data_IF_287819297719
#
_entry.id   IF_287819297719
#
_cell.length_a   1.000
_cell.length_b   1.000
_cell.length_c   1.000
_cell.angle_alpha   90.00
_cell.angle_beta   90.00
_cell.angle_gamma   90.00
#
_symmetry.space_group_name_H-M   'P 1'
#
loop_
_entity.id
_entity.type
_entity.pdbx_description
1 polymer ?
#
# COMPACT_ATOMS: atom_id res chain seq x y z
N UNK A 1 -0.30 -7.33 1.12
CA UNK A 1 -0.97 -7.95 -0.13
C UNK A 1 -2.31 -9.05 -0.20
N UNK A 2 -1.84 -9.78 0.57
CA UNK A 2 -2.70 -10.81 1.26
C UNK A 2 -4.32 -10.08 1.91
N UNK A 3 -4.08 -9.22 2.52
CA UNK A 3 -5.40 -8.47 3.04
C UNK A 3 -6.20 -7.65 2.54
N UNK A 4 -5.54 -7.23 1.60
CA UNK A 4 -6.37 -6.61 0.48
C UNK A 4 -6.52 -7.49 -0.56
N UNK A 5 -6.29 -8.71 -1.16
CA UNK A 5 -6.73 -9.77 -1.64
C UNK A 5 -8.34 -10.39 -1.11
N UNK A 6 -7.65 -10.70 0.04
CA UNK A 6 -9.24 -11.18 0.60
C UNK A 6 -10.06 -9.78 0.93
N UNK A 7 -9.99 -8.53 0.94
CA UNK A 7 -11.31 -7.70 1.16
C UNK A 7 -11.49 -7.52 -0.17
N UNK A 8 -10.59 -7.48 -1.20
CA UNK A 8 -11.48 -7.67 -2.84
C UNK A 8 -12.29 -8.90 -2.89
N UNK A 9 -11.73 -9.88 -2.44
CA UNK A 9 -12.37 -11.34 -2.98
C UNK A 9 -13.77 -11.31 -1.98
N UNK A 10 -13.79 -10.93 -0.72
CA UNK A 10 -15.09 -11.15 -0.05
C UNK A 10 -15.98 -9.60 -0.17
N UNK A 11 -15.52 -9.01 -0.99
CA UNK A 11 -16.20 -7.61 -1.24
C UNK A 11 -16.92 -7.55 -2.83
N UNK A 12 -16.21 -8.27 -3.84
CA UNK A 12 -16.33 -8.87 -5.22
C UNK A 12 -17.07 -9.84 -4.96
N UNK A 13 -16.95 -11.08 -4.46
CA UNK A 13 -17.58 -12.22 -4.82
C UNK A 13 -16.16 -13.12 -5.73
N UNK A 14 -15.04 -12.98 -5.93
CA UNK A 14 -14.59 -13.42 -7.07
C UNK A 14 -13.31 -14.36 -6.30
N UNK A 15 -12.66 -15.01 -6.85
CA UNK A 15 -11.56 -15.66 -6.35
C UNK A 15 -10.37 -15.41 -5.86
N UNK A 16 -9.59 -15.97 -4.74
CA UNK A 16 -8.38 -15.14 -4.05
C UNK A 16 -7.52 -14.84 -5.28
N UNK A 17 -7.24 -16.08 -5.93
CA UNK A 17 -6.27 -15.92 -7.25
C UNK A 17 -6.90 -14.86 -8.54
N UNK A 18 -7.89 -14.57 -8.57
CA UNK A 18 -8.41 -13.49 -9.62
C UNK A 18 -7.98 -12.03 -8.58
N UNK A 19 -8.71 -11.97 -7.39
CA UNK A 19 -8.45 -10.76 -6.73
C UNK A 19 -7.42 -10.64 -6.50
N UNK A 20 -6.62 -11.45 -6.65
CA UNK A 20 -4.77 -10.83 -6.73
C UNK A 20 -4.41 -10.06 -7.74
N UNK A 21 -4.46 -11.05 -8.54
CA UNK A 21 -4.57 -10.30 -10.33
C UNK A 21 -5.11 -8.43 -10.17
N UNK A 22 -6.15 -8.72 -9.96
CA UNK A 22 -7.09 -7.33 -9.65
C UNK A 22 -6.34 -6.46 -8.87
N UNK A 23 -5.33 -6.87 -7.70
CA UNK A 23 -4.88 -6.23 -6.93
C UNK A 23 -3.79 -5.45 -7.43
N UNK A 24 -2.69 -6.37 -8.21
CA UNK A 24 -1.29 -5.80 -8.77
C UNK A 24 -1.55 -5.32 -9.76
N UNK A 25 -2.67 -5.39 -10.86
CA UNK A 25 -3.04 -4.12 -11.70
C UNK A 25 -2.90 -3.29 -11.60
N UNK A 26 -3.64 -2.56 -10.14
CA UNK A 26 -4.40 -1.80 -9.63
C UNK A 26 -2.69 -0.87 -9.31
N UNK A 27 -1.95 -1.89 -8.26
CA UNK A 27 -0.82 -1.58 -7.45
C UNK A 27 0.07 -0.77 -9.13
N UNK A 28 0.01 -1.93 -9.98
CA UNK A 28 1.25 -1.32 -11.29
C UNK A 28 0.59 -0.02 -11.72
N UNK A 29 -0.91 0.15 -12.09
CA UNK A 29 -1.63 1.65 -12.79
C UNK A 29 -0.77 2.56 -11.84
N UNK A 30 -1.45 2.46 -10.52
CA UNK A 30 -0.57 3.90 -9.68
C UNK A 30 1.04 3.72 -8.90
N UNK A 31 1.31 2.51 -9.65
CA UNK A 31 2.99 2.92 -9.80
C UNK A 31 3.32 3.64 -10.30
N UNK A 32 2.78 3.52 -11.80
CA UNK A 32 2.50 4.61 -13.44
C UNK A 32 2.46 5.92 -12.76
N UNK A 33 1.54 5.86 -12.55
CA UNK A 33 1.41 7.49 -11.82
C UNK A 33 1.23 8.23 -11.01
N UNK A 34 1.78 7.55 -9.56
CA UNK A 34 2.07 8.49 -8.51
C UNK A 34 4.00 8.52 -8.91
N UNK A 35 3.88 9.82 -8.24
CA UNK A 35 5.56 9.90 -8.41
C UNK A 35 6.61 9.19 -7.72
N UNK A 36 7.53 8.84 -7.52
CA UNK A 36 8.43 7.44 -7.22
C UNK A 36 8.43 7.77 -5.41
N UNK A 37 8.56 9.12 -4.76
CA UNK A 37 8.54 9.46 -3.68
C UNK A 37 6.79 8.63 -2.91
N UNK A 38 6.03 8.61 -3.40
CA UNK A 38 4.56 8.58 -3.13
C UNK A 38 4.36 6.94 -3.13
N UNK A 39 5.18 6.28 -4.10
CA UNK A 39 4.82 4.80 -4.22
C UNK A 39 5.97 4.16 -3.23
N UNK A 40 6.54 4.44 -2.46
CA UNK A 40 7.48 4.28 -1.95
C UNK A 40 7.41 4.13 -0.92
N UNK A 41 6.58 5.15 0.13
CA UNK A 41 5.18 5.44 1.32
C UNK A 41 4.13 4.44 1.11
N UNK A 42 3.82 3.98 -0.20
CA UNK A 42 2.60 3.47 -0.14
C UNK A 42 3.12 1.80 0.28
N UNK A 43 3.81 1.43 -0.49
CA UNK A 43 4.54 0.19 -0.36
C UNK A 43 5.12 -0.08 0.54
N UNK A 44 5.56 0.96 1.54
CA UNK A 44 5.70 0.52 2.86
C UNK A 44 4.83 1.12 4.01
N UNK A 45 3.75 1.50 3.94
CA UNK A 45 2.47 0.92 4.43
C UNK A 45 2.40 -0.19 4.33
N UNK A 46 1.92 -0.37 2.90
CA UNK A 46 1.10 -1.94 2.53
C UNK A 46 2.19 -2.95 2.97
N UNK A 47 3.43 -3.21 3.36
CA UNK A 47 4.39 -4.20 3.43
C UNK A 47 4.65 -4.23 5.29
N UNK A 48 3.14 -3.22 6.14
CA UNK A 48 3.36 -3.45 7.44
C UNK A 48 4.75 -2.49 8.04
N UNK A 49 5.51 -2.45 7.53
CA UNK A 49 7.01 -1.72 7.73
C UNK A 49 6.87 0.28 7.68
N UNK A 50 6.23 0.26 7.12
CA UNK A 50 6.08 1.53 6.65
C UNK A 50 5.66 2.77 7.48
N UNK A 51 4.50 2.55 8.19
CA UNK A 51 3.71 3.01 9.29
C UNK A 51 4.88 3.71 10.14
N UNK A 52 5.98 2.78 10.93
CA UNK A 52 6.76 3.39 11.74
C UNK A 52 7.88 4.40 11.47
N UNK A 53 8.14 3.99 10.27
CA UNK A 53 9.27 5.10 9.87
C UNK A 53 8.74 6.12 9.28
N UNK A 54 7.34 6.21 8.94
CA UNK A 54 6.75 7.82 8.33
C UNK A 54 6.28 8.07 9.94
N UNK A 55 5.94 7.74 11.21
CA UNK A 55 5.37 8.13 11.91
C UNK A 55 6.91 8.90 12.75
N UNK A 56 7.76 8.00 12.84
CA UNK A 56 9.44 8.58 12.92
C UNK A 56 9.82 9.57 12.76
N UNK A 57 9.77 9.89 11.05
CA UNK A 57 10.12 11.45 10.19
C UNK A 57 9.16 12.22 10.53
N UNK A 58 8.26 12.02 10.94
CA UNK A 58 6.92 12.91 11.06
C UNK A 58 7.07 13.13 12.70
N UNK A 59 7.15 12.47 13.73
CA UNK A 59 7.82 13.04 14.95
C UNK A 59 9.11 13.49 14.78
N UNK A 60 9.84 13.28 14.47
CA UNK A 60 11.51 13.56 14.29
C UNK A 60 11.24 15.49 13.71
N UNK A 61 10.13 15.07 12.66
CA UNK A 61 10.20 17.02 12.28
C UNK A 61 9.42 17.77 13.65
N UNK A 62 8.24 16.98 14.33
CA UNK A 62 7.39 17.63 15.05
C UNK A 62 8.10 18.23 16.71
N UNK A 63 9.20 17.32 16.79
CA UNK A 63 10.46 17.07 18.09
C UNK A 63 11.59 18.48 17.43
N UNK A 64 11.65 18.59 16.22
CA UNK A 64 12.72 19.65 16.05
C UNK A 64 11.68 21.12 15.74
N UNK A 65 10.77 21.57 16.68
CA UNK A 65 10.15 22.71 16.53
C UNK A 65 10.11 23.18 17.66
#
# INVERSE_FOLDING_TARGET
MDELVKLVSKKTGIPEAQAKIAVETVMDFLKKKLPAPIAAQLDAVITGGGAQNLMDGLGGMLNKR
#
